data_IF_398600979812
#
_entry.id   IF_398600979812
#
_cell.length_a   1.000
_cell.length_b   1.000
_cell.length_c   1.000
_cell.angle_alpha   90.00
_cell.angle_beta   90.00
_cell.angle_gamma   90.00
#
_symmetry.space_group_name_H-M   'P 1'
#
loop_
_entity.id
_entity.type
_entity.pdbx_description
1 polymer ?
#
# COMPACT_ATOMS: atom_id res chain seq x y z
N UNK A 1 3.40 2.81 64.00
CA UNK A 1 4.50 2.09 62.74
C UNK A 1 3.95 0.79 62.27
N UNK A 2 2.84 0.92 61.02
CA UNK A 2 2.70 -0.27 60.20
C UNK A 2 2.77 0.78 58.78
N UNK A 3 3.78 -0.29 58.08
CA UNK A 3 4.24 0.10 57.25
C UNK A 3 3.48 -0.53 55.72
N UNK A 4 2.55 0.12 54.69
CA UNK A 4 1.88 -0.50 54.06
C UNK A 4 2.50 -0.97 52.60
N UNK A 5 2.78 -2.33 52.33
CA UNK A 5 3.36 -2.67 51.05
C UNK A 5 2.85 -2.19 49.74
N UNK A 6 3.42 -1.63 48.87
CA UNK A 6 2.65 -1.39 47.86
C UNK A 6 3.23 -2.61 46.46
N UNK A 7 2.49 -3.05 45.90
CA UNK A 7 2.09 -4.43 45.22
C UNK A 7 2.24 -3.07 43.93
N UNK A 8 3.26 -2.76 43.14
CA UNK A 8 3.46 -2.51 41.53
C UNK A 8 3.09 -3.43 40.33
N UNK A 9 1.61 -3.65 40.26
CA UNK A 9 1.03 -4.28 39.26
C UNK A 9 1.51 -3.42 37.94
N UNK A 10 2.84 -4.50 37.45
CA UNK A 10 3.26 -3.75 35.61
C UNK A 10 2.44 -4.80 34.76
N UNK A 11 1.04 -4.25 34.67
CA UNK A 11 0.53 -5.35 33.11
C UNK A 11 1.07 -4.51 32.05
N UNK A 12 2.26 -5.49 31.82
CA UNK A 12 2.54 -5.88 30.13
C UNK A 12 1.65 -6.07 29.48
N UNK A 13 1.28 -4.82 28.75
CA UNK A 13 0.20 -5.58 27.69
C UNK A 13 1.30 -6.37 26.51
N UNK A 14 1.81 -7.53 26.47
CA UNK A 14 1.92 -8.50 25.45
C UNK A 14 1.07 -8.25 23.99
N UNK A 15 1.27 -7.10 23.38
CA UNK A 15 1.23 -6.86 21.96
C UNK A 15 1.64 -8.15 21.40
N UNK A 16 0.58 -9.41 21.41
CA UNK A 16 1.17 -10.64 20.76
C UNK A 16 1.27 -10.12 19.19
N UNK A 17 2.82 -9.90 19.12
CA UNK A 17 3.42 -10.09 17.46
C UNK A 17 3.17 -11.32 16.86
N UNK A 18 2.09 -11.72 15.82
CA UNK A 18 1.83 -13.06 15.07
C UNK A 18 3.35 -12.55 14.43
N UNK A 19 4.17 -13.86 14.18
CA UNK A 19 5.86 -13.86 13.79
C UNK A 19 5.94 -13.86 12.45
N UNK A 20 4.58 -14.56 12.11
CA UNK A 20 4.17 -14.51 10.41
C UNK A 20 4.23 -12.80 9.98
N UNK A 21 3.71 -11.84 10.20
CA UNK A 21 3.37 -10.61 9.93
C UNK A 21 4.64 -9.84 9.29
N UNK A 22 4.74 -9.66 8.21
CA UNK A 22 5.49 -8.52 8.25
C UNK A 22 4.92 -7.41 7.51
N UNK A 23 5.62 -6.00 8.19
CA UNK A 23 5.61 -4.74 7.92
C UNK A 23 6.62 -3.98 7.33
N UNK A 24 6.00 -2.97 6.42
CA UNK A 24 7.08 -2.19 5.83
C UNK A 24 6.25 -0.48 6.35
N UNK A 25 7.23 0.21 6.44
CA UNK A 25 6.44 1.59 6.99
C UNK A 25 7.58 3.06 6.05
N UNK A 26 6.92 3.64 5.50
CA UNK A 26 7.09 4.91 5.43
C UNK A 26 6.72 5.85 5.17
N UNK A 27 7.08 6.90 5.99
CA UNK A 27 6.86 8.04 6.23
C UNK A 27 7.63 9.46 5.60
N UNK A 28 6.71 10.17 4.93
CA UNK A 28 7.23 12.05 4.69
C UNK A 28 8.15 12.34 6.09
N UNK A 29 9.43 12.55 5.69
CA UNK A 29 10.28 13.34 6.71
C UNK A 29 10.79 14.78 6.40
N UNK A 30 9.92 15.72 6.58
CA UNK A 30 10.49 17.40 6.01
C UNK A 30 11.73 17.67 6.78
N UNK A 31 12.96 17.96 6.13
CA UNK A 31 14.41 18.30 6.53
C UNK A 31 14.40 19.56 7.92
N UNK A 32 13.32 19.78 7.99
CA UNK A 32 13.02 20.87 9.40
C UNK A 32 12.17 20.12 10.42
N UNK A 33 11.99 19.98 11.38
CA UNK A 33 11.48 19.30 12.82
C UNK A 33 10.21 19.55 12.63
N UNK A 34 9.70 18.08 12.52
CA UNK A 34 8.67 18.06 13.24
C UNK A 34 6.68 17.32 12.73
N UNK A 35 6.56 17.95 11.63
CA UNK A 35 5.21 17.71 10.96
C UNK A 35 5.37 16.51 10.06
N UNK A 36 4.90 15.33 10.29
CA UNK A 36 4.79 14.25 9.14
C UNK A 36 3.30 14.39 9.09
N UNK A 37 3.41 15.07 7.60
CA UNK A 37 2.01 15.10 7.17
C UNK A 37 0.72 14.10 6.74
N UNK A 38 1.41 12.76 6.77
CA UNK A 38 1.21 11.44 6.28
C UNK A 38 2.45 10.35 6.71
N UNK A 39 1.50 9.28 7.37
CA UNK A 39 2.74 8.28 7.15
C UNK A 39 1.56 6.91 6.53
N UNK A 40 2.46 6.05 5.20
CA UNK A 40 1.85 4.85 4.58
C UNK A 40 2.48 3.87 5.42
N UNK A 41 1.58 2.57 5.59
CA UNK A 41 2.12 1.18 5.87
C UNK A 41 1.47 0.26 5.16
N UNK A 42 2.27 -1.14 4.47
CA UNK A 42 2.21 -2.35 4.12
C UNK A 42 2.08 -3.18 5.37
N UNK A 43 1.31 -4.10 5.00
CA UNK A 43 1.23 -5.52 6.38
C UNK A 43 0.70 -6.93 5.43
N UNK A 44 2.35 -7.74 5.16
CA UNK A 44 1.84 -8.58 4.82
C UNK A 44 1.15 -9.70 5.91
N UNK A 45 -0.30 -10.14 5.55
CA UNK A 45 -0.98 -11.12 6.48
C UNK A 45 -0.88 -12.51 5.86
N UNK A 46 0.25 -13.59 5.91
CA UNK A 46 -0.23 -14.86 5.66
C UNK A 46 -1.46 -15.51 6.15
N UNK A 47 -2.71 -16.33 5.41
CA UNK A 47 -3.51 -16.85 5.60
C UNK A 47 -3.05 -18.03 6.22
N UNK A 48 -1.80 -18.76 6.53
CA UNK A 48 -1.62 -19.32 7.30
C UNK A 48 -0.07 -19.06 7.80
N UNK A 49 0.12 -19.76 9.13
CA UNK A 49 0.98 -19.28 9.62
C UNK A 49 1.43 -20.40 9.74
N UNK A 50 1.40 -21.82 8.70
CA UNK A 50 2.01 -23.29 9.22
C UNK A 50 3.46 -23.12 8.07
N UNK A 51 4.17 -23.93 8.66
CA UNK A 51 5.61 -24.59 8.34
C UNK A 51 5.83 -25.30 7.38
N UNK A 52 4.43 -26.45 7.01
CA UNK A 52 4.34 -27.22 6.23
C UNK A 52 3.84 -26.48 4.69
N UNK A 53 4.80 -26.94 3.93
CA UNK A 53 4.96 -26.77 2.06
C UNK A 53 3.60 -26.30 1.27
N UNK A 54 2.19 -26.38 2.19
CA UNK A 54 1.32 -25.71 1.13
C UNK A 54 1.90 -23.85 1.01
N UNK A 55 1.56 -23.72 -0.09
CA UNK A 55 1.20 -22.19 -0.84
C UNK A 55 0.77 -21.33 -0.15
N UNK A 56 0.36 -21.36 1.33
CA UNK A 56 -0.94 -20.51 1.37
C UNK A 56 -0.70 -18.51 0.99
N UNK A 57 -1.88 -18.20 0.37
CA UNK A 57 -1.26 -16.54 0.18
C UNK A 57 -2.04 -16.14 0.83
N UNK A 58 -1.30 -14.72 0.37
CA UNK A 58 -1.30 -13.48 1.63
C UNK A 58 -2.52 -12.39 1.52
N UNK A 59 -2.81 -11.56 2.20
CA UNK A 59 -3.07 -10.54 2.20
C UNK A 59 -2.15 -9.28 2.60
N UNK A 60 -1.64 -8.51 1.17
CA UNK A 60 -1.30 -6.85 1.91
C UNK A 60 -2.36 -5.73 2.15
N UNK A 61 -1.94 -5.70 3.26
CA UNK A 61 -3.00 -4.19 3.64
C UNK A 61 -2.14 -2.88 3.43
N UNK A 62 -2.57 -2.24 2.89
CA UNK A 62 -2.27 -0.79 2.66
C UNK A 62 -2.71 0.26 3.99
N UNK A 63 -2.24 0.87 4.86
CA UNK A 63 -2.82 1.89 5.72
C UNK A 63 -2.19 2.95 5.55
N UNK A 64 -2.70 4.01 5.42
CA UNK A 64 -2.57 5.49 5.72
C UNK A 64 -2.94 5.95 7.24
N UNK A 65 -1.48 6.88 7.60
CA UNK A 65 -2.25 7.59 8.63
C UNK A 65 -1.87 9.33 8.65
N UNK A 66 -3.06 9.97 8.82
CA UNK A 66 -3.26 11.52 8.49
C UNK A 66 -2.45 12.35 9.86
N UNK A 67 -1.22 13.29 9.51
CA UNK A 67 -0.85 13.63 10.92
C UNK A 67 0.22 12.52 11.70
N UNK A 68 0.10 12.83 12.88
CA UNK A 68 0.30 12.07 13.82
C UNK A 68 -0.78 11.38 14.54
N UNK A 69 -1.93 11.35 13.99
CA UNK A 69 -3.16 10.42 14.38
C UNK A 69 -2.88 9.23 14.98
N UNK A 70 -3.99 8.66 15.99
CA UNK A 70 -3.33 7.49 16.61
C UNK A 70 -3.82 6.17 15.37
N UNK A 71 -5.01 6.56 14.69
CA UNK A 71 -5.30 5.76 14.11
C UNK A 71 -4.88 5.39 12.62
N UNK A 72 -4.48 4.37 12.47
CA UNK A 72 -4.45 3.77 10.64
C UNK A 72 -5.85 3.44 10.27
N UNK A 73 -5.75 4.41 9.10
CA UNK A 73 -7.19 3.82 7.84
C UNK A 73 -6.56 2.94 7.22
N UNK A 74 -7.26 1.69 6.64
CA UNK A 74 -7.15 1.13 5.71
C UNK A 74 -7.61 1.80 4.26
N UNK A 75 -6.34 1.52 2.95
CA UNK A 75 -6.72 2.07 2.22
C UNK A 75 -7.41 1.28 1.30
N UNK A 76 -6.20 0.09 0.93
CA UNK A 76 -6.49 -1.03 0.11
C UNK A 76 -6.01 -2.95 0.52
N UNK A 77 -6.37 -3.49 0.40
CA UNK A 77 -5.81 -4.88 0.11
C UNK A 77 -6.02 -5.73 -1.01
N UNK A 78 -4.74 -6.13 -1.05
CA UNK A 78 -4.39 -7.26 -2.37
C UNK A 78 -4.07 -8.36 -2.03
N UNK A 79 -4.28 -9.36 -2.89
CA UNK A 79 -4.47 -10.61 -2.55
C UNK A 79 -3.11 -11.42 -3.25
N UNK A 80 -2.32 -12.48 -2.86
CA UNK A 80 -1.90 -13.07 -3.50
C UNK A 80 -1.96 -14.88 -2.85
N UNK A 81 -2.14 -15.54 -4.36
CA UNK A 81 -2.00 -17.09 -3.93
C UNK A 81 -0.32 -17.57 -3.97
N UNK A 82 0.76 -16.57 -4.14
CA UNK A 82 1.86 -16.81 -4.12
C UNK A 82 2.27 -15.59 -3.56
N UNK A 83 2.85 -15.72 -2.23
CA UNK A 83 3.31 -14.21 -1.66
C UNK A 83 4.49 -14.08 -1.84
N UNK A 84 4.84 -13.01 -1.93
CA UNK A 84 6.04 -12.09 -2.53
C UNK A 84 6.43 -11.17 -1.50
N UNK A 85 7.89 -10.86 -1.56
CA UNK A 85 8.38 -10.09 -0.28
C UNK A 85 7.62 -8.61 -1.00
N UNK A 86 7.28 -7.81 0.52
CA UNK A 86 6.81 -6.49 0.00
C UNK A 86 7.83 -5.54 -0.76
N UNK A 87 7.33 -4.86 -1.92
CA UNK A 87 8.60 -4.59 -2.80
C UNK A 87 8.75 -3.13 -2.46
N UNK A 88 9.52 -2.30 -2.15
CA UNK A 88 9.53 -1.16 -1.49
C UNK A 88 9.45 -0.18 -2.71
N UNK A 89 9.79 -0.36 -3.67
CA UNK A 89 9.00 0.68 -5.17
C UNK A 89 7.93 1.39 -5.43
N UNK A 90 6.74 0.08 -4.68
CA UNK A 90 5.64 0.44 -4.52
C UNK A 90 5.08 1.71 -3.99
N UNK A 91 5.86 2.19 -2.96
CA UNK A 91 5.03 3.64 -2.28
C UNK A 91 5.81 4.72 -3.18
N UNK A 92 5.18 6.15 -3.40
CA UNK A 92 5.82 6.67 -3.57
C UNK A 92 5.43 7.96 -3.00
N UNK A 93 6.11 9.01 -2.36
CA UNK A 93 5.91 10.20 -2.25
C UNK A 93 6.55 10.94 -2.93
N UNK A 94 5.31 11.90 -3.29
CA UNK A 94 5.42 13.05 -3.93
C UNK A 94 5.89 14.37 -3.59
N UNK A 95 4.80 14.65 -2.81
CA UNK A 95 5.60 15.72 -2.15
C UNK A 95 4.45 15.62 -0.59
N UNK A 96 4.45 17.03 0.21
CA UNK A 96 3.85 16.88 1.49
C UNK A 96 1.95 16.70 1.29
N UNK A 97 1.60 16.83 0.18
CA UNK A 97 0.03 16.23 -0.06
C UNK A 97 0.00 15.34 -1.08
N UNK A 98 0.79 15.07 -1.89
CA UNK A 98 0.74 13.74 -3.10
C UNK A 98 1.39 12.68 -2.29
N UNK A 99 0.72 11.24 -2.10
CA UNK A 99 1.78 9.96 -2.31
C UNK A 99 0.53 9.29 -3.45
N UNK A 100 0.97 7.95 -3.90
CA UNK A 100 0.70 6.82 -4.28
C UNK A 100 1.56 5.37 -4.13
N UNK A 101 0.52 4.42 -4.13
CA UNK A 101 1.05 2.98 -3.66
C UNK A 101 0.32 2.50 -4.74
N UNK A 102 0.95 1.49 -5.43
CA UNK A 102 0.40 0.32 -6.08
C UNK A 102 0.73 -1.28 -5.97
N UNK A 103 0.10 -1.90 -6.21
CA UNK A 103 0.71 -3.76 -6.55
C UNK A 103 -0.65 -4.19 -6.75
N UNK A 104 0.12 -5.32 -7.58
CA UNK A 104 -0.80 -6.05 -7.93
C UNK A 104 -1.71 -5.73 -9.40
N UNK A 105 -2.96 -5.26 -9.18
CA UNK A 105 -3.57 -4.36 -10.27
C UNK A 105 -4.18 -3.06 -9.66
N UNK A 106 -3.96 -3.04 -8.50
CA UNK A 106 -4.48 -1.84 -7.39
C UNK A 106 -3.33 -0.98 -7.27
N UNK A 107 -3.70 -0.03 -7.53
CA UNK A 107 -3.62 1.49 -7.47
C UNK A 107 -4.40 2.36 -6.40
N UNK A 108 -3.36 3.12 -5.31
CA UNK A 108 -4.29 3.86 -4.48
C UNK A 108 -3.48 5.73 -4.64
N UNK A 109 -4.15 6.46 -4.03
CA UNK A 109 -3.28 7.40 -4.01
C UNK A 109 -3.99 8.92 -3.61
N UNK A 110 -3.71 9.65 -2.78
CA UNK A 110 -3.87 10.66 -2.22
C UNK A 110 -3.57 12.36 -2.41
N UNK A 111 -3.74 13.20 -2.52
CA UNK A 111 -3.39 14.69 -3.11
C UNK A 111 -3.95 15.49 -1.92
N UNK A 112 -4.25 15.18 -0.66
CA UNK A 112 -4.56 15.98 0.19
C UNK A 112 -3.78 15.39 1.86
N UNK A 113 -2.48 15.59 1.62
CA UNK A 113 -1.74 14.66 3.11
C UNK A 113 -2.34 13.48 3.69
N UNK A 114 -3.14 12.33 2.98
CA UNK A 114 -3.87 11.58 3.42
C UNK A 114 -4.54 11.41 4.57
N UNK A 115 -5.29 12.60 3.82
CA UNK A 115 -6.90 12.70 4.50
C UNK A 115 -7.82 12.21 3.92
N UNK A 116 -8.03 11.78 2.52
CA UNK A 116 -8.66 10.74 1.49
C UNK A 116 -7.74 10.50 0.57
N UNK A 117 -8.34 9.22 0.30
CA UNK A 117 -7.79 8.46 -0.64
C UNK A 117 -8.51 7.28 -1.56
N UNK A 118 -8.20 7.79 -3.40
CA UNK A 118 -9.24 7.34 -4.12
C UNK A 118 -8.05 5.98 -4.65
N UNK A 119 -9.19 4.67 -4.92
CA UNK A 119 -8.68 3.50 -5.02
C UNK A 119 -8.60 3.17 -6.88
N UNK A 120 -7.96 2.90 -7.20
CA UNK A 120 -8.59 2.35 -8.77
C UNK A 120 -7.78 0.76 -8.72
N UNK A 121 -8.99 0.02 -9.78
CA UNK A 121 -8.17 -1.45 -9.73
C UNK A 121 -8.22 -1.75 -11.36
N UNK A 122 -7.56 -2.04 -11.81
CA UNK A 122 -7.19 -2.81 -13.48
C UNK A 122 -8.29 -3.64 -13.27
N UNK A 123 -8.25 -4.48 -12.61
CA UNK A 123 -10.20 -5.25 -12.63
C UNK A 123 -11.32 -4.56 -13.04
N UNK A 124 -11.51 -2.95 -12.80
CA UNK A 124 -12.39 -2.45 -13.52
C UNK A 124 -12.30 -1.88 -14.41
N UNK A 125 -11.53 -2.05 -15.65
CA UNK A 125 -11.27 -1.79 -17.14
C UNK A 125 -12.49 -2.56 -17.58
N UNK A 126 -13.29 -2.23 -18.57
CA UNK A 126 -14.01 -2.32 -18.96
C UNK A 126 -13.57 -3.77 -20.81
N UNK A 127 -13.74 -4.80 -20.59
CA UNK A 127 -13.24 -5.73 -21.39
C UNK A 127 -11.77 -6.15 -20.73
N UNK A 128 -11.56 -5.71 -19.62
CA UNK A 128 -10.21 -6.24 -18.74
C UNK A 128 -10.37 -7.82 -18.36
N UNK A 129 -9.28 -8.40 -18.94
CA UNK A 129 -8.26 -9.96 -18.83
C UNK A 129 -7.35 -10.08 -18.69
N UNK A 130 -7.57 -10.68 -17.61
CA UNK A 130 -5.71 -11.32 -16.91
C UNK A 130 -4.70 -11.57 -17.73
N UNK A 131 -5.33 -12.25 -18.55
CA UNK A 131 -4.76 -13.29 -19.77
C UNK A 131 -4.45 -12.56 -20.63
N UNK A 132 -5.34 -11.42 -20.79
CA UNK A 132 -4.32 -10.34 -21.91
C UNK A 132 -3.68 -9.57 -21.39
N UNK A 133 -3.73 -9.16 -20.35
CA UNK A 133 -2.34 -8.24 -19.63
C UNK A 133 -2.49 -8.58 -18.13
N UNK A 134 -1.15 -7.93 -18.13
CA UNK A 134 -0.38 -8.23 -17.20
C UNK A 134 -0.73 -7.43 -15.80
N UNK A 135 -0.12 -7.36 -14.49
CA UNK A 135 -0.50 -6.57 -13.35
C UNK A 135 0.07 -5.33 -13.64
N UNK A 136 0.33 -4.10 -12.67
CA UNK A 136 0.34 -2.76 -12.62
C UNK A 136 2.25 -3.25 -13.03
N UNK A 137 2.72 -2.53 -13.83
CA UNK A 137 4.65 -2.75 -13.77
C UNK A 137 5.39 -1.69 -13.04
N UNK A 138 4.66 -0.58 -13.71
CA UNK A 138 5.31 1.06 -13.34
C UNK A 138 3.92 2.08 -13.18
N UNK A 139 4.46 2.82 -12.00
CA UNK A 139 3.38 3.83 -12.04
C UNK A 139 4.42 5.27 -12.10
N UNK A 140 4.10 6.64 -12.07
CA UNK A 140 4.99 7.91 -12.72
C UNK A 140 3.70 8.57 -12.50
N UNK A 141 3.20 9.03 -11.14
CA UNK A 141 2.75 10.42 -11.32
C UNK A 141 3.21 11.88 -10.46
N UNK A 142 3.16 13.01 -11.17
CA UNK A 142 3.82 13.94 -10.82
C UNK A 142 2.56 14.73 -10.00
N UNK A 143 3.40 15.89 -8.98
CA UNK A 143 2.94 16.38 -8.37
C UNK A 143 1.32 17.57 -9.02
N UNK A 144 1.70 17.64 -10.45
CA UNK A 144 0.65 18.72 -10.71
C UNK A 144 -0.40 17.40 -11.44
N UNK A 145 -0.48 16.91 -11.01
CA UNK A 145 -1.34 15.42 -11.32
C UNK A 145 -1.42 14.86 -12.58
N UNK A 146 -0.48 14.84 -13.14
CA UNK A 146 -0.11 14.13 -14.66
C UNK A 146 0.83 12.70 -14.09
N UNK A 147 0.43 11.54 -14.60
CA UNK A 147 0.77 10.29 -14.32
C UNK A 147 1.06 9.69 -15.94
N UNK A 148 1.72 8.55 -15.86
CA UNK A 148 1.47 7.13 -16.36
C UNK A 148 1.99 5.97 -15.79
N UNK A 149 0.97 5.15 -16.28
CA UNK A 149 0.79 3.79 -15.95
C UNK A 149 1.17 2.80 -16.61
N UNK A 150 2.07 1.56 -16.66
CA UNK A 150 2.07 0.80 -17.22
C UNK A 150 2.06 -0.39 -16.70
N UNK A 151 1.55 -1.58 -17.44
CA UNK A 151 0.95 -3.14 -17.06
C UNK A 151 2.55 -3.95 -17.95
N UNK A 152 2.34 -5.08 -16.97
CA UNK A 152 3.30 -6.04 -17.34
C UNK A 152 2.69 -6.74 -18.63
N UNK A 153 3.59 -7.36 -20.00
CA UNK A 153 2.68 -7.35 -21.40
C UNK A 153 2.35 -9.10 -20.50
N UNK A 154 1.43 -9.55 -21.63
CA UNK A 154 1.23 -10.73 -21.33
C UNK A 154 1.67 -11.63 -22.41
N UNK A 155 1.91 -12.99 -22.50
CA UNK A 155 2.26 -13.92 -23.19
C UNK A 155 1.99 -13.90 -24.29
N UNK A 156 0.47 -13.39 -24.34
CA UNK A 156 -0.84 -12.93 -25.87
C UNK A 156 -0.59 -12.38 -26.29
N UNK A 157 -0.14 -11.10 -25.65
CA UNK A 157 -0.08 -9.35 -26.37
C UNK A 157 1.35 -9.38 -26.09
N UNK A 158 2.55 -9.17 -26.51
CA UNK A 158 3.68 -8.82 -26.65
C UNK A 158 4.06 -7.23 -26.26
N UNK A 159 2.58 -6.37 -26.37
CA UNK A 159 2.86 -5.14 -26.23
C UNK A 159 2.43 -4.97 -24.94
N UNK A 160 3.33 -3.67 -24.48
CA UNK A 160 2.69 -3.65 -22.96
C UNK A 160 2.04 -2.74 -23.67
N UNK A 161 0.88 -2.09 -22.79
CA UNK A 161 -0.30 -1.58 -22.19
C UNK A 161 -0.10 -0.38 -21.18
N UNK A 162 -0.22 1.42 -21.71
CA UNK A 162 0.46 2.05 -21.37
C UNK A 162 -1.20 3.20 -21.01
N UNK A 163 -1.00 3.59 -19.56
CA UNK A 163 -2.35 4.40 -19.57
C UNK A 163 -1.56 5.72 -19.13
N UNK A 164 -2.48 6.97 -19.43
CA UNK A 164 -2.44 8.14 -18.51
C UNK A 164 -3.58 8.59 -18.07
N UNK A 165 -2.87 9.70 -16.68
CA UNK A 165 -3.89 10.38 -15.87
C UNK A 165 -3.41 12.06 -15.95
N UNK A 166 -4.48 13.14 -16.06
CA UNK A 166 -4.07 14.14 -15.57
C UNK A 166 -5.03 14.77 -14.02
N UNK A 167 -5.08 13.58 -13.62
CA UNK A 167 -5.98 13.51 -12.25
C UNK A 167 -5.36 12.88 -10.77
N UNK A 168 -4.05 12.46 -11.05
CA UNK A 168 -3.25 12.53 -10.03
C UNK A 168 -3.68 9.74 -9.98
N UNK A 169 -4.34 9.87 -11.27
CA UNK A 169 -4.50 8.59 -11.21
C UNK A 169 -5.97 7.91 -10.80
N UNK A 170 -6.40 9.30 -10.44
CA UNK A 170 -8.15 9.03 -9.87
C UNK A 170 -8.81 8.15 -10.91
N UNK A 171 -8.69 8.51 -12.97
CA UNK A 171 -8.87 7.50 -13.54
C UNK A 171 -7.63 7.52 -14.45
N UNK A 172 -7.50 6.63 -15.20
CA UNK A 172 -6.59 6.64 -16.23
C UNK A 172 -7.28 5.95 -17.67
N UNK A 173 -6.86 6.54 -18.74
CA UNK A 173 -7.13 6.68 -20.08
C UNK A 173 -6.31 5.76 -20.80
N UNK A 174 -5.95 4.53 -21.48
CA UNK A 174 -5.26 3.62 -22.57
C UNK A 174 -4.52 4.83 -23.41
N UNK A 175 -3.34 4.54 -23.43
CA UNK A 175 -2.91 5.02 -24.27
C UNK A 175 -2.91 3.93 -25.99
N UNK A 176 -3.34 4.53 -27.08
CA UNK A 176 -3.75 3.41 -28.36
C UNK A 176 -2.46 3.30 -28.70
#
# INVERSE_FOLDING_TARGET
PIGIIFLASIIGFWKYQNPCIESVDYTYQNGWQGENPFSIKVERIPESCSFAAAVAGANYIFSARHGNSEGWQQIMTVHYDDPIDIPRNTIKIVSEKVAYTFMNGGYAVTSDSGKTWTVWDVDKIPNWNFVDYGYIKEVTVLENGIGSLKLNPSDKHKKVSEFYTSDFGKTWKQIK
#
